data_IF_154664232425
#
_entry.id   IF_154664232425
#
_cell.length_a   1.000
_cell.length_b   1.000
_cell.length_c   1.000
_cell.angle_alpha   90.00
_cell.angle_beta   90.00
_cell.angle_gamma   90.00
#
_symmetry.space_group_name_H-M   'P 1'
#
loop_
_entity.id
_entity.type
_entity.pdbx_description
1 polymer ?
#
# COMPACT_ATOMS: atom_id res chain seq x y z
N UNK A 1 -2.45 -24.63 6.47
CA UNK A 1 -1.80 -24.34 5.37
C UNK A 1 -1.79 -22.87 4.87
N UNK A 2 -3.25 -22.36 4.94
CA UNK A 2 -3.60 -21.11 3.83
C UNK A 2 -2.71 -19.79 4.89
N UNK A 3 -2.16 -19.69 5.77
CA UNK A 3 -1.62 -18.79 6.59
C UNK A 3 -0.48 -18.17 6.08
N UNK A 4 0.77 -19.07 5.37
CA UNK A 4 1.51 -18.45 4.91
C UNK A 4 1.74 -18.44 3.22
N UNK A 5 0.37 -18.56 2.73
CA UNK A 5 0.07 -18.40 1.36
C UNK A 5 -0.19 -16.89 1.28
N UNK A 6 -1.13 -16.66 2.28
CA UNK A 6 -1.57 -15.19 2.37
C UNK A 6 -0.12 -14.36 3.24
N UNK A 7 0.56 -14.87 3.73
CA UNK A 7 1.94 -14.21 3.94
C UNK A 7 2.91 -13.57 2.37
N UNK A 8 2.91 -14.48 1.90
CA UNK A 8 3.30 -13.74 0.36
C UNK A 8 2.71 -13.35 -0.57
N UNK A 9 1.53 -13.32 -0.39
CA UNK A 9 0.70 -11.99 -1.03
C UNK A 9 0.19 -10.93 -0.34
N UNK A 10 0.98 -10.81 0.96
CA UNK A 10 0.90 -9.44 1.85
C UNK A 10 2.33 -8.56 1.60
N UNK A 11 3.57 -9.64 1.12
CA UNK A 11 5.21 -8.95 1.04
C UNK A 11 5.25 -7.93 0.15
N UNK A 12 4.95 -7.80 -1.17
CA UNK A 12 4.76 -6.57 -1.85
C UNK A 12 4.05 -4.99 -1.31
N UNK A 13 2.96 -5.40 -1.15
CA UNK A 13 2.10 -4.11 -0.26
C UNK A 13 3.15 -4.18 1.05
N UNK A 14 3.49 -4.83 1.87
CA UNK A 14 3.96 -4.23 2.97
C UNK A 14 5.27 -3.42 2.76
N UNK A 15 6.00 -4.17 1.71
CA UNK A 15 7.27 -3.36 1.35
C UNK A 15 7.52 -2.20 0.93
N UNK A 16 6.30 -1.66 -0.16
CA UNK A 16 5.90 -0.46 -0.25
C UNK A 16 5.59 0.46 0.63
N UNK A 17 4.93 0.03 1.43
CA UNK A 17 4.15 0.59 2.81
C UNK A 17 5.80 1.18 3.84
N UNK A 18 6.30 -0.11 4.20
CA UNK A 18 7.95 0.36 5.03
C UNK A 18 8.50 1.15 4.16
N UNK A 19 9.25 0.89 2.73
CA UNK A 19 9.36 1.70 2.05
C UNK A 19 9.20 3.18 1.79
N UNK A 20 7.91 3.73 2.18
CA UNK A 20 7.17 5.06 1.97
C UNK A 20 7.10 5.81 3.35
N UNK A 21 7.58 5.29 4.47
CA UNK A 21 7.37 5.14 5.79
C UNK A 21 8.81 5.55 5.79
N UNK A 22 9.55 4.75 5.22
CA UNK A 22 10.94 5.27 5.28
C UNK A 22 11.48 6.36 4.75
N UNK A 23 11.25 6.47 3.85
CA UNK A 23 10.93 7.98 2.73
C UNK A 23 10.86 9.26 3.52
N UNK A 24 9.29 9.05 4.14
CA UNK A 24 8.68 9.81 5.14
C UNK A 24 9.66 10.55 6.12
N UNK A 25 10.26 9.65 6.94
CA UNK A 25 11.13 9.68 7.78
C UNK A 25 12.62 10.49 7.27
N UNK A 26 13.00 9.73 6.75
CA UNK A 26 14.19 10.31 5.74
C UNK A 26 14.23 11.76 5.18
N UNK A 27 12.82 12.23 5.01
CA UNK A 27 12.71 13.85 4.69
C UNK A 27 13.03 14.28 5.88
N UNK A 28 12.37 14.19 6.70
CA UNK A 28 12.35 14.63 8.51
C UNK A 28 13.79 14.76 8.92
N UNK A 29 14.32 13.90 8.21
CA UNK A 29 16.03 14.55 8.80
C UNK A 29 16.80 15.55 7.89
N UNK A 30 15.99 15.81 6.63
CA UNK A 30 16.39 16.63 5.67
C UNK A 30 15.99 18.23 5.73
N UNK A 31 15.24 17.99 6.87
CA UNK A 31 14.09 19.37 7.20
C UNK A 31 15.15 19.71 8.69
N UNK A 32 16.16 19.06 9.31
CA UNK A 32 17.23 19.16 10.34
C UNK A 32 16.51 18.41 11.82
N UNK A 33 15.40 17.82 11.53
CA UNK A 33 14.87 17.41 12.94
C UNK A 33 15.96 16.05 13.52
N UNK A 34 16.02 16.24 14.66
CA UNK A 34 17.20 15.04 15.70
C UNK A 34 16.97 13.66 14.96
N UNK A 35 18.17 12.87 14.83
CA UNK A 35 18.29 12.06 14.23
C UNK A 35 17.57 10.70 14.68
N UNK A 36 17.64 11.06 16.32
CA UNK A 36 16.30 10.14 16.95
C UNK A 36 15.17 10.16 17.01
N UNK A 37 14.29 11.35 16.81
CA UNK A 37 12.93 11.63 16.61
C UNK A 37 12.52 11.46 15.24
N UNK A 38 13.54 11.81 13.98
CA UNK A 38 13.26 11.30 12.81
C UNK A 38 13.19 9.80 12.38
N UNK A 39 14.25 8.82 13.30
CA UNK A 39 14.04 7.64 13.29
C UNK A 39 12.99 7.39 14.01
N UNK A 40 12.55 7.81 15.12
CA UNK A 40 11.56 7.16 15.75
C UNK A 40 9.94 7.60 14.64
N UNK A 41 9.73 8.87 14.45
CA UNK A 41 9.25 9.29 13.41
C UNK A 41 8.87 7.99 12.16
N UNK A 42 10.15 7.93 11.33
CA UNK A 42 10.19 7.15 10.18
C UNK A 42 9.49 5.59 10.76
N UNK A 43 10.01 4.85 11.80
CA UNK A 43 9.54 3.87 12.01
C UNK A 43 7.95 3.61 12.77
N UNK A 44 7.62 4.60 13.66
CA UNK A 44 5.83 4.84 13.87
C UNK A 44 4.93 4.79 12.48
N UNK A 45 5.56 4.98 11.37
CA UNK A 45 4.44 5.62 10.31
C UNK A 45 4.73 4.07 9.42
N UNK A 46 6.40 3.75 8.93
CA UNK A 46 6.15 2.28 8.39
C UNK A 46 5.87 1.09 8.51
N UNK A 47 6.02 0.68 10.09
CA UNK A 47 4.80 -0.32 10.66
C UNK A 47 3.78 -0.04 10.32
N UNK A 48 2.60 1.07 10.58
CA UNK A 48 1.63 0.33 10.18
C UNK A 48 0.80 0.70 8.60
N UNK A 49 2.18 1.38 8.03
CA UNK A 49 1.85 1.69 6.32
C UNK A 49 2.47 0.05 5.51
N UNK A 50 3.27 -0.46 6.43
CA UNK A 50 3.76 -2.28 5.91
C UNK A 50 2.72 -2.96 6.27
N UNK A 51 1.81 -2.81 7.59
CA UNK A 51 0.86 -3.61 7.63
C UNK A 51 -0.11 -3.50 7.02
N UNK A 52 -0.75 -2.46 6.75
CA UNK A 52 -1.81 -1.77 5.66
C UNK A 52 -1.86 -2.34 4.21
N UNK A 53 -0.54 -1.69 3.99
CA UNK A 53 0.09 -2.34 2.42
C UNK A 53 -0.13 -3.81 2.35
N UNK A 54 0.56 -4.33 3.38
CA UNK A 54 0.42 -5.96 3.72
C UNK A 54 -0.91 -7.05 3.82
N UNK A 55 -1.98 -6.14 4.25
CA UNK A 55 -3.90 -6.13 4.12
C UNK A 55 -4.11 -6.44 2.73
N UNK A 56 -3.54 -5.03 2.62
CA UNK A 56 -4.32 -4.82 0.90
C UNK A 56 -4.01 -6.08 0.19
N UNK A 57 -2.47 -6.40 0.29
CA UNK A 57 -2.21 -7.86 -0.78
C UNK A 57 -2.95 -8.53 -0.15
N UNK A 58 -3.27 -8.84 0.41
CA UNK A 58 -3.96 -10.01 0.83
C UNK A 58 -5.62 -10.32 0.68
N UNK A 59 -5.75 -8.90 1.14
CA UNK A 59 -8.11 -8.50 0.51
C UNK A 59 -7.27 -8.63 -1.13
N UNK A 60 -6.51 -8.06 -1.98
CA UNK A 60 -6.55 -8.61 -3.35
C UNK A 60 -6.27 -9.76 -3.63
N UNK A 61 -5.48 -10.39 -2.94
CA UNK A 61 -5.48 -12.19 -3.05
C UNK A 61 -6.87 -12.89 -3.09
N UNK A 62 -7.48 -12.36 -1.67
CA UNK A 62 -9.18 -13.01 -1.66
C UNK A 62 -10.30 -12.62 -2.60
N UNK A 63 -9.89 -11.29 -3.52
CA UNK A 63 -10.76 -10.86 -4.84
C UNK A 63 -11.44 -9.97 -3.72
N UNK A 64 -11.27 -9.75 -3.12
CA UNK A 64 -11.95 -8.20 -2.33
C UNK A 64 -11.68 -6.78 -3.37
N UNK A 65 -10.26 -6.62 -4.09
CA UNK A 65 -10.39 -5.85 -4.64
C UNK A 65 -9.97 -6.34 -6.38
N UNK A 66 -10.39 -5.99 -7.21
CA UNK A 66 -9.88 -6.29 -8.57
C UNK A 66 -8.76 -4.94 -8.85
N UNK A 67 -7.59 -5.95 -9.65
CA UNK A 67 -6.42 -5.28 -10.55
C UNK A 67 -7.59 -4.45 -11.40
N UNK A 68 -6.17 -3.30 -11.42
CA UNK A 68 -7.06 -1.97 -12.31
C UNK A 68 -8.05 -0.92 -12.09
N UNK A 69 -8.44 -1.52 -10.70
CA UNK A 69 -9.73 -0.45 -10.22
C UNK A 69 -9.38 0.38 -8.86
N UNK A 70 -9.01 1.76 -8.81
CA UNK A 70 -8.88 2.77 -8.11
C UNK A 70 -9.82 2.74 -7.16
N UNK A 71 -10.55 3.00 -7.41
CA UNK A 71 -11.71 3.31 -6.47
C UNK A 71 -11.98 2.88 -4.83
N UNK A 72 -12.05 1.05 -4.65
CA UNK A 72 -11.95 0.57 -3.38
C UNK A 72 -10.64 0.86 -3.25
N UNK A 73 -9.52 1.16 -3.73
CA UNK A 73 -8.34 0.94 -3.05
C UNK A 73 -7.90 2.41 -2.69
N UNK A 74 -8.76 3.73 -3.25
CA UNK A 74 -8.57 4.93 -2.72
C UNK A 74 -9.59 5.05 -1.61
N UNK A 75 -10.49 4.31 -1.08
CA UNK A 75 -11.49 4.15 -0.26
C UNK A 75 -10.70 3.41 1.01
N UNK A 76 -10.01 2.49 1.05
CA UNK A 76 -8.82 1.64 1.53
C UNK A 76 -8.19 2.64 1.99
N UNK A 77 -7.36 3.68 1.51
CA UNK A 77 -6.12 4.37 1.78
C UNK A 77 -6.74 5.75 2.62
N UNK A 78 -7.91 6.18 2.16
CA UNK A 78 -8.85 6.96 3.10
C UNK A 78 -8.67 6.70 4.50
N UNK A 79 -8.90 5.60 4.58
CA UNK A 79 -8.53 5.29 5.96
C UNK A 79 -7.59 5.07 6.72
N UNK A 80 -6.91 3.86 5.69
CA UNK A 80 -5.46 3.08 6.61
C UNK A 80 -4.43 3.90 6.78
N UNK A 81 -4.20 5.37 5.89
CA UNK A 81 -3.05 6.57 6.10
C UNK A 81 -3.61 7.35 6.97
N UNK A 82 -4.46 7.69 7.22
CA UNK A 82 -4.98 8.95 7.87
C UNK A 82 -5.21 7.90 9.95
N UNK A 83 -4.99 7.00 9.75
CA UNK A 83 -4.74 5.94 10.65
C UNK A 83 -3.02 5.71 11.15
N UNK A 84 -2.92 5.63 10.40
CA UNK A 84 -1.57 5.02 10.30
C UNK A 84 -0.15 6.61 10.91
N UNK A 85 -1.02 8.14 10.47
CA UNK A 85 -0.45 9.02 10.36
C UNK A 85 -0.57 9.35 11.79
N UNK A 86 -2.08 9.10 12.57
CA UNK A 86 -2.61 9.55 13.72
C UNK A 86 -1.65 8.26 14.93
N UNK A 87 -0.81 7.14 14.29
CA UNK A 87 -0.20 6.53 15.20
C UNK A 87 1.00 6.98 15.11
N UNK A 88 1.60 7.49 14.22
CA UNK A 88 2.50 8.13 13.81
C UNK A 88 2.97 9.51 15.13
N UNK A 89 1.77 9.93 14.79
CA UNK A 89 1.37 11.56 15.23
C UNK A 89 1.42 11.33 16.57
N UNK A 90 0.30 10.25 17.55
CA UNK A 90 0.86 10.11 19.13
C UNK A 90 1.95 9.27 19.35
N UNK A 91 3.30 9.09 18.84
CA UNK A 91 4.32 8.51 19.15
C UNK A 91 4.97 9.49 19.39
N UNK A 92 5.19 10.68 17.99
CA UNK A 92 6.56 11.78 17.82
C UNK A 92 5.93 13.21 18.29
N UNK A 93 4.66 13.04 18.39
CA UNK A 93 3.83 14.66 19.72
C UNK A 93 4.65 16.03 18.61
N UNK A 94 4.08 15.82 17.41
CA UNK A 94 4.47 17.19 16.44
C UNK A 94 3.67 17.58 15.66
N UNK A 95 1.89 16.97 15.65
CA UNK A 95 1.43 17.56 14.76
C UNK A 95 -0.45 17.22 14.87
N UNK A 96 -1.04 17.49 16.33
CA UNK A 96 -2.26 17.35 16.90
C UNK A 96 -2.78 18.95 17.23
N UNK A 97 -2.00 20.07 16.75
CA UNK A 97 -1.99 21.27 17.61
C UNK A 97 -3.50 21.76 17.22
N UNK A 98 -4.08 21.60 15.86
CA UNK A 98 -5.64 22.14 16.01
C UNK A 98 -6.64 20.98 15.84
N UNK A 99 -6.60 20.04 16.35
CA UNK A 99 -7.52 18.59 16.96
C UNK A 99 -7.89 17.59 16.00
N UNK A 100 -7.85 16.45 16.60
CA UNK A 100 -7.64 15.40 15.66
C UNK A 100 -8.68 15.21 14.27
N UNK A 101 -9.86 15.91 14.42
CA UNK A 101 -10.73 16.06 13.21
C UNK A 101 -10.12 16.23 11.88
N UNK A 102 -9.48 17.80 12.52
CA UNK A 102 -8.65 18.62 11.41
C UNK A 102 -7.81 17.71 10.80
N UNK A 103 -6.50 17.28 11.50
CA UNK A 103 -5.56 16.28 10.87
C UNK A 103 -5.85 15.35 9.98
N UNK A 104 -7.42 14.64 10.52
CA UNK A 104 -7.91 13.01 10.13
C UNK A 104 -8.24 13.62 8.33
N UNK A 105 -9.35 14.65 8.52
CA UNK A 105 -9.54 15.43 7.57
C UNK A 105 -8.68 15.75 6.33
N UNK A 106 -7.74 16.20 6.66
CA UNK A 106 -6.59 16.58 5.95
C UNK A 106 -5.47 15.49 5.08
N UNK A 107 -5.05 14.47 6.03
CA UNK A 107 -4.83 13.44 6.23
C UNK A 107 -5.42 12.39 4.88
N UNK A 108 -6.72 12.85 4.94
CA UNK A 108 -7.69 11.55 4.30
C UNK A 108 -7.38 12.30 2.50
N UNK A 109 -7.27 13.79 2.73
CA UNK A 109 -7.05 14.70 0.97
C UNK A 109 -5.98 14.03 0.53
N UNK A 110 -4.53 13.86 1.25
CA UNK A 110 -3.49 13.34 1.18
C UNK A 110 -3.42 12.09 0.76
N UNK A 111 -3.95 11.16 1.33
CA UNK A 111 -4.31 9.64 1.55
C UNK A 111 -4.72 9.34 0.25
N UNK A 112 -5.37 10.16 -0.83
CA UNK A 112 -5.56 9.83 -2.28
C UNK A 112 -4.47 9.83 -3.20
N UNK A 113 -3.04 11.24 -2.97
CA UNK A 113 -1.95 11.11 -3.59
C UNK A 113 -1.18 9.92 -3.35
N UNK A 114 -1.03 9.23 -2.03
CA UNK A 114 -0.94 8.34 -1.57
C UNK A 114 -1.27 7.17 -2.27
N UNK A 115 -2.55 6.71 -2.25
CA UNK A 115 -2.93 5.86 -2.46
C UNK A 115 -2.77 5.53 -4.28
N UNK A 116 -2.44 6.23 -5.06
CA UNK A 116 -2.33 6.69 -6.32
C UNK A 116 -0.93 5.92 -6.66
N UNK A 117 0.13 6.74 -5.56
CA UNK A 117 1.49 6.03 -6.01
C UNK A 117 1.38 4.64 -5.31
N UNK A 118 0.67 4.53 -4.33
CA UNK A 118 0.91 2.65 -3.77
C UNK A 118 0.59 1.71 -4.98
N UNK A 119 -0.73 2.18 -5.68
CA UNK A 119 -1.68 1.59 -6.23
C UNK A 119 -0.84 1.19 -7.47
N UNK A 120 -0.15 2.28 -8.17
CA UNK A 120 0.74 1.87 -9.15
C UNK A 120 2.09 0.75 -8.84
N UNK A 121 2.70 1.57 -7.95
CA UNK A 121 3.89 0.42 -7.56
C UNK A 121 3.42 -1.17 -7.20
N UNK A 122 2.27 -1.19 -6.46
CA UNK A 122 1.84 -2.55 -6.47
C UNK A 122 1.34 -2.94 -7.91
N UNK A 123 0.69 -2.49 -8.76
CA UNK A 123 0.44 -3.27 -9.99
C UNK A 123 1.74 -3.34 -11.14
N UNK A 124 2.57 -2.80 -10.52
CA UNK A 124 4.05 -2.76 -11.45
C UNK A 124 4.87 -4.51 -10.61
N UNK A 125 4.95 -4.03 -9.33
CA UNK A 125 6.02 -5.12 -8.34
C UNK A 125 4.98 -6.36 -8.48
N UNK A 126 3.80 -6.81 -8.02
CA UNK A 126 2.77 -7.89 -8.13
C UNK A 126 2.80 -8.80 -9.15
N UNK A 127 2.77 -8.33 -10.26
CA UNK A 127 2.86 -9.36 -11.04
C UNK A 127 4.38 -10.63 -11.06
N UNK A 128 5.34 -9.62 -11.01
CA UNK A 128 6.86 -9.87 -10.86
C UNK A 128 7.13 -10.61 -9.59
N UNK A 129 6.18 -10.28 -8.70
CA UNK A 129 5.97 -11.39 -7.43
C UNK A 129 5.54 -12.73 -7.79
N UNK A 130 4.06 -12.44 -8.19
CA UNK A 130 3.34 -13.68 -8.83
C UNK A 130 4.04 -14.67 -9.46
N UNK A 131 4.37 -13.91 -10.57
CA UNK A 131 5.36 -15.10 -11.48
C UNK A 131 6.28 -15.72 -10.46
N UNK A 132 7.12 -15.84 -9.66
CA UNK A 132 8.21 -16.24 -8.83
C UNK A 132 7.74 -17.30 -7.64
N UNK A 133 6.13 -16.95 -7.28
CA UNK A 133 5.43 -17.57 -6.12
C UNK A 133 4.34 -18.72 -6.45
N UNK A 134 3.93 -18.51 -7.86
CA UNK A 134 3.06 -19.30 -9.08
C UNK A 134 3.25 -21.39 -8.39
N UNK A 135 4.64 -21.26 -9.06
CA UNK A 135 4.61 -22.52 -8.69
C UNK A 135 4.59 -23.24 -7.34
N UNK A 136 4.84 -22.59 -6.25
CA UNK A 136 4.71 -23.04 -4.73
C UNK A 136 3.27 -22.71 -4.02
N UNK A 137 2.47 -21.31 -4.93
CA UNK A 137 1.57 -20.95 -3.90
C UNK A 137 0.26 -20.97 -4.64
N UNK A 138 -0.78 -21.71 -5.02
CA UNK A 138 -2.02 -21.62 -5.86
C UNK A 138 -3.05 -20.71 -5.71
N UNK A 139 -2.74 -19.47 -4.56
CA UNK A 139 -3.49 -18.33 -4.68
C UNK A 139 -3.13 -17.19 -5.39
N UNK A 140 -1.49 -17.35 -5.56
CA UNK A 140 -0.73 -16.76 -6.12
C UNK A 140 -1.34 -17.10 -7.69
N UNK A 141 -1.24 -18.30 -7.89
CA UNK A 141 -1.57 -18.61 -9.47
C UNK A 141 -2.68 -18.39 -9.58
N UNK A 142 -3.56 -18.22 -8.87
CA UNK A 142 -5.18 -17.94 -9.16
C UNK A 142 -4.92 -16.55 -9.63
N UNK A 143 -4.42 -15.88 -8.72
CA UNK A 143 -3.95 -14.36 -8.85
C UNK A 143 -3.53 -13.95 -9.94
N UNK A 144 -2.45 -14.64 -10.37
CA UNK A 144 -1.75 -14.34 -11.52
C UNK A 144 -2.49 -14.54 -13.22
N UNK A 145 -3.26 -15.21 -12.81
CA UNK A 145 -4.72 -15.83 -13.73
C UNK A 145 -5.33 -14.59 -14.31
N UNK A 146 -5.90 -13.89 -13.07
CA UNK A 146 -6.91 -12.74 -13.50
C UNK A 146 -6.01 -11.74 -13.47
N UNK A 147 -4.63 -11.90 -13.51
CA UNK A 147 -3.88 -10.67 -14.31
C UNK A 147 -3.76 -10.72 -15.62
N UNK A 148 -3.39 -11.93 -16.00
CA UNK A 148 -3.37 -12.38 -17.56
C UNK A 148 -4.55 -12.01 -18.47
N UNK A 149 -5.82 -12.48 -17.44
CA UNK A 149 -6.83 -12.41 -18.30
C UNK A 149 -7.54 -11.03 -18.74
N UNK A 150 -7.03 -10.05 -17.57
CA UNK A 150 -7.36 -9.03 -17.70
C UNK A 150 -6.62 -8.11 -19.03
N UNK A 151 -5.36 -8.41 -18.92
CA UNK A 151 -4.40 -7.79 -19.70
C UNK A 151 -4.86 -8.51 -21.61
N UNK A 152 -5.15 -9.59 -21.44
CA UNK A 152 -5.75 -10.39 -22.58
C UNK A 152 -6.96 -9.37 -22.72
N UNK A 153 -8.02 -9.37 -22.30
CA UNK A 153 -9.12 -8.39 -22.18
C UNK A 153 -8.79 -6.99 -23.11
N UNK A 154 -8.01 -6.17 -22.30
CA UNK A 154 -7.64 -5.04 -22.76
C UNK A 154 -6.75 -4.81 -24.42
N UNK A 155 -6.02 -5.92 -24.65
CA UNK A 155 -5.59 -6.38 -25.87
C UNK A 155 -7.08 -6.39 -26.68
N UNK A 156 -7.81 -7.28 -26.74
CA UNK A 156 -8.07 -7.45 -27.40
C UNK A 156 -9.40 -6.05 -28.14
N UNK A 157 -9.72 -5.49 -26.72
CA UNK A 157 -10.39 -4.24 -26.98
C UNK A 157 -9.14 -2.96 -27.73
N UNK A 158 -8.04 -3.19 -27.78
CA UNK A 158 -6.96 -1.98 -28.21
C UNK A 158 -7.06 -2.27 -29.96
N UNK A 159 -7.05 -4.09 -30.19
CA UNK A 159 -7.23 -4.66 -31.57
C UNK A 159 -8.19 -4.39 -32.67
N UNK A 160 -9.57 -4.60 -31.79
CA UNK A 160 -10.87 -4.16 -32.28
C UNK A 160 -11.13 -2.87 -32.69
N UNK A 161 -10.09 -2.01 -32.11
CA UNK A 161 -10.55 -0.78 -32.50
C UNK A 161 -9.41 0.08 -33.55
N UNK A 162 -8.45 -1.02 -34.12
CA UNK A 162 -7.80 -0.75 -35.38
C UNK A 162 -8.36 -1.41 -36.27
#
# INVERSE_FOLDING_TARGET
MDGRHSIELALPGASIGAVAGAMAGGLTLFAGVPTGLATLSALALAVPLAVFGGLYGVLLGHGVFRPGTFGPAGLYWMAAFPLSRLLQESVAGIGMADGVFGFLAYQAMVALGFAIGFVWMHERLMPHWLLRRAGANPRAEALLGLYVQYAQALRARKGAKR
#
